data_IF_641835651757
#
_entry.id   IF_641835651757
#
_cell.length_a   1.000
_cell.length_b   1.000
_cell.length_c   1.000
_cell.angle_alpha   90.00
_cell.angle_beta   90.00
_cell.angle_gamma   90.00
#
_symmetry.space_group_name_H-M   'P 1'
#
loop_
_entity.id
_entity.type
_entity.pdbx_description
1 polymer ?
#
# COMPACT_ATOMS: atom_id res chain seq x y z
N UNK A 1 -19.25 11.34 -30.84
CA UNK A 1 -19.44 11.54 -29.11
C UNK A 1 -19.13 10.34 -28.38
N UNK A 2 -18.20 9.83 -28.75
CA UNK A 2 -17.41 8.89 -27.64
C UNK A 2 -16.44 9.65 -26.54
N UNK A 3 -15.89 10.81 -27.11
CA UNK A 3 -14.89 11.85 -26.07
C UNK A 3 -15.62 12.06 -24.35
N UNK A 4 -16.83 12.81 -24.84
CA UNK A 4 -17.51 13.62 -24.49
C UNK A 4 -18.18 12.22 -23.25
N UNK A 5 -18.56 10.78 -23.70
CA UNK A 5 -19.13 9.81 -22.78
C UNK A 5 -18.00 9.48 -22.23
N UNK A 6 -16.40 9.50 -22.36
CA UNK A 6 -15.56 9.19 -21.75
C UNK A 6 -15.44 10.02 -20.07
N UNK A 7 -15.18 11.30 -20.60
CA UNK A 7 -14.87 12.50 -19.80
C UNK A 7 -16.28 12.01 -18.53
N UNK A 8 -17.15 12.12 -19.14
CA UNK A 8 -18.54 11.92 -17.84
C UNK A 8 -18.45 10.88 -17.38
N UNK A 9 -18.43 9.61 -17.60
CA UNK A 9 -17.98 7.82 -17.15
C UNK A 9 -16.68 8.48 -16.16
N UNK A 10 -15.66 9.23 -16.39
CA UNK A 10 -14.42 9.35 -15.35
C UNK A 10 -14.59 10.22 -14.62
N UNK A 11 -15.44 11.46 -14.62
CA UNK A 11 -15.84 12.41 -13.56
C UNK A 11 -16.89 11.93 -12.77
N UNK A 12 -17.94 10.76 -13.20
CA UNK A 12 -19.05 10.33 -12.27
C UNK A 12 -17.96 9.46 -11.42
N UNK A 13 -16.98 8.49 -12.33
CA UNK A 13 -16.26 7.16 -11.41
C UNK A 13 -15.26 7.88 -10.46
N UNK A 14 -14.66 9.10 -10.44
CA UNK A 14 -13.94 10.03 -9.44
C UNK A 14 -14.82 10.49 -8.20
N UNK A 15 -16.33 10.91 -8.52
CA UNK A 15 -17.30 11.12 -7.56
C UNK A 15 -17.79 10.07 -6.42
N UNK A 16 -17.98 9.01 -7.31
CA UNK A 16 -18.18 8.31 -6.73
C UNK A 16 -17.10 7.25 -6.09
N UNK A 17 -16.26 6.77 -5.99
CA UNK A 17 -14.92 6.44 -5.64
C UNK A 17 -14.56 7.38 -4.49
N UNK A 18 -14.80 8.77 -4.29
CA UNK A 18 -14.34 9.44 -2.82
C UNK A 18 -15.42 9.33 -2.07
N UNK A 19 -16.68 9.26 -2.65
CA UNK A 19 -18.03 9.15 -1.81
C UNK A 19 -17.63 7.88 -1.08
N UNK A 20 -17.83 6.60 -1.86
CA UNK A 20 -17.10 5.37 -1.61
C UNK A 20 -16.06 5.25 -0.26
N UNK A 21 -14.89 5.87 -0.70
CA UNK A 21 -13.81 6.03 0.07
C UNK A 21 -14.01 6.82 1.64
N UNK A 22 -15.05 7.95 1.59
CA UNK A 22 -15.43 8.27 2.56
C UNK A 22 -16.04 7.36 4.07
N UNK A 23 -16.82 7.21 2.94
CA UNK A 23 -17.65 5.92 3.77
C UNK A 23 -17.44 5.05 4.38
N UNK A 24 -15.84 4.27 3.71
CA UNK A 24 -15.63 3.04 4.31
C UNK A 24 -14.41 3.59 5.04
N UNK A 25 -14.03 4.73 5.32
CA UNK A 25 -13.23 5.34 6.33
C UNK A 25 -13.93 5.60 7.26
N UNK A 26 -15.13 6.34 7.32
CA UNK A 26 -15.56 6.14 9.11
C UNK A 26 -16.38 5.01 9.19
N UNK A 27 -16.70 4.54 8.27
CA UNK A 27 -17.36 2.69 8.90
C UNK A 27 -15.85 1.70 9.22
N UNK A 28 -15.07 1.92 9.09
CA UNK A 28 -13.69 1.34 9.71
C UNK A 28 -13.73 1.65 10.70
N UNK A 29 -13.56 3.42 10.84
CA UNK A 29 -13.07 4.07 12.21
C UNK A 29 -14.24 3.58 13.46
N UNK A 30 -15.82 3.59 13.13
CA UNK A 30 -17.08 3.11 13.96
C UNK A 30 -16.34 1.89 14.41
N UNK A 31 -16.24 0.65 12.97
CA UNK A 31 -15.95 -0.78 13.64
C UNK A 31 -14.47 -0.85 14.25
N UNK A 32 -13.91 -0.36 14.15
CA UNK A 32 -12.66 -0.35 15.00
C UNK A 32 -13.02 0.02 16.83
N UNK A 33 -13.70 1.15 16.79
CA UNK A 33 -13.63 1.65 18.18
C UNK A 33 -15.15 0.74 18.71
N UNK A 34 -15.96 0.02 18.01
CA UNK A 34 -16.39 -1.01 18.61
C UNK A 34 -16.46 -2.20 19.05
N UNK A 35 -15.34 -2.64 18.00
CA UNK A 35 -14.53 -4.12 18.95
C UNK A 35 -12.91 -3.63 19.53
N UNK A 36 -13.32 -2.31 19.92
CA UNK A 36 -11.92 -2.20 20.52
C UNK A 36 -10.30 -1.88 19.89
N UNK A 37 -10.70 -2.18 18.43
CA UNK A 37 -9.33 -2.08 17.18
C UNK A 37 -8.61 -0.75 17.52
N UNK A 38 -7.77 -0.48 17.60
CA UNK A 38 -6.86 1.19 17.09
C UNK A 38 -7.34 1.48 15.89
N UNK A 39 -7.65 2.48 15.41
CA UNK A 39 -7.82 3.32 14.04
C UNK A 39 -6.51 3.11 13.06
N UNK A 40 -5.43 3.38 13.72
CA UNK A 40 -4.06 2.85 12.72
C UNK A 40 -4.17 0.99 12.48
N UNK A 41 -4.58 -0.15 13.21
CA UNK A 41 -4.34 -0.98 12.95
C UNK A 41 -5.48 -1.37 11.76
N UNK A 42 -6.59 -0.91 11.79
CA UNK A 42 -7.76 -0.70 10.93
C UNK A 42 -7.44 -0.12 9.47
N UNK A 43 -6.68 0.63 9.78
CA UNK A 43 -6.07 1.14 8.30
C UNK A 43 -4.87 0.36 7.66
N UNK A 44 -3.81 0.20 8.42
CA UNK A 44 -2.74 -0.51 8.01
C UNK A 44 -3.51 -2.12 7.34
N UNK A 45 -4.47 -3.10 8.02
CA UNK A 45 -4.91 -3.62 7.53
C UNK A 45 -5.86 -3.70 6.69
N UNK A 46 -7.22 -3.39 7.09
CA UNK A 46 -8.46 -3.09 6.38
C UNK A 46 -8.46 -2.31 4.94
N UNK A 47 -8.00 -1.12 5.35
CA UNK A 47 -7.95 -0.18 4.25
C UNK A 47 -6.67 -0.24 3.16
N UNK A 48 -5.35 -0.57 3.74
CA UNK A 48 -4.59 -0.80 3.11
C UNK A 48 -4.72 -2.02 2.11
N UNK A 49 -5.33 -3.46 2.64
CA UNK A 49 -5.37 -4.38 1.85
C UNK A 49 -6.86 -4.23 0.80
N UNK A 50 -7.45 -3.34 1.26
CA UNK A 50 -8.98 -3.15 0.59
C UNK A 50 -8.43 -2.60 -0.69
N UNK A 51 -7.62 -1.47 -1.00
CA UNK A 51 -6.66 -0.87 -2.06
C UNK A 51 -6.21 -1.88 -2.88
N UNK A 52 -5.31 -2.80 -2.14
CA UNK A 52 -4.17 -3.28 -2.75
C UNK A 52 -4.60 -4.66 -3.12
N UNK A 53 -5.71 -5.17 -2.53
CA UNK A 53 -6.10 -6.75 -3.89
C UNK A 53 -6.68 -6.16 -4.99
N UNK A 54 -7.56 -5.28 -5.88
CA UNK A 54 -7.69 -4.74 -6.78
C UNK A 54 -6.23 -4.49 -7.56
N UNK A 55 -5.13 -3.91 -7.05
CA UNK A 55 -3.81 -3.55 -7.94
C UNK A 55 -3.52 -5.12 -8.14
N UNK A 56 -3.33 -6.13 -6.62
CA UNK A 56 -2.62 -7.26 -7.25
C UNK A 56 -3.00 -8.19 -8.09
N UNK A 57 -4.65 -8.29 -8.09
CA UNK A 57 -5.58 -8.42 -9.61
C UNK A 57 -5.21 -8.12 -10.80
N UNK A 58 -4.57 -6.81 -11.03
CA UNK A 58 -4.61 -6.08 -12.06
C UNK A 58 -2.83 -6.82 -12.44
N UNK A 59 -2.00 -6.81 -11.59
CA UNK A 59 -0.90 -7.15 -11.66
C UNK A 59 -0.71 -8.47 -11.62
N UNK A 60 -1.11 -8.87 -11.36
CA UNK A 60 -1.55 -11.05 -11.74
C UNK A 60 -2.10 -10.53 -13.20
N UNK A 61 -2.88 -10.13 -13.45
CA UNK A 61 -3.57 -10.34 -14.75
C UNK A 61 -2.28 -10.48 -15.47
N UNK A 62 -1.65 -8.43 -15.81
CA UNK A 62 -0.46 -8.63 -16.45
C UNK A 62 1.10 -9.13 -16.42
N UNK A 63 1.15 -10.04 -15.61
CA UNK A 63 1.84 -10.86 -15.47
C UNK A 63 1.53 -12.05 -15.80
N UNK A 64 0.64 -13.11 -16.11
CA UNK A 64 -0.30 -13.76 -16.49
C UNK A 64 0.43 -13.50 -18.20
N UNK A 65 -0.60 -12.33 -18.98
CA UNK A 65 -0.50 -11.74 -20.27
C UNK A 65 0.72 -11.70 -21.16
N UNK A 66 2.04 -11.31 -19.99
CA UNK A 66 3.12 -10.60 -20.51
C UNK A 66 4.47 -11.88 -20.22
N UNK A 67 5.24 -12.08 -21.16
CA UNK A 67 6.18 -12.97 -21.31
C UNK A 67 7.22 -13.26 -19.93
N UNK A 68 7.77 -11.63 -19.71
CA UNK A 68 8.53 -11.42 -18.47
C UNK A 68 8.07 -10.29 -17.25
N UNK A 69 6.63 -10.62 -17.57
CA UNK A 69 6.31 -9.94 -16.47
C UNK A 69 6.60 -8.18 -16.34
N UNK A 70 7.22 -7.91 -17.10
CA UNK A 70 7.76 -6.92 -16.51
C UNK A 70 6.72 -5.58 -16.60
N UNK A 71 5.59 -5.80 -17.18
CA UNK A 71 4.15 -5.17 -17.24
C UNK A 71 3.50 -4.81 -15.64
N UNK A 72 3.74 -5.91 -14.82
CA UNK A 72 3.24 -6.70 -13.59
C UNK A 72 4.08 -5.71 -12.72
N UNK A 73 5.48 -5.60 -13.12
CA UNK A 73 6.26 -4.92 -11.93
C UNK A 73 5.66 -3.44 -11.72
N UNK A 74 6.26 -2.73 -13.56
CA UNK A 74 5.32 -1.41 -13.82
C UNK A 74 4.33 -1.09 -12.67
N UNK A 75 2.91 -1.90 -13.22
CA UNK A 75 1.65 -2.12 -12.61
C UNK A 75 1.67 -1.54 -11.13
N UNK A 76 2.36 -2.63 -10.22
CA UNK A 76 2.44 -2.66 -8.87
C UNK A 76 3.31 -1.13 -8.20
N UNK A 77 4.18 -0.90 -8.89
CA UNK A 77 5.02 0.27 -8.54
C UNK A 77 4.63 1.23 -8.98
N UNK A 78 4.04 1.92 -10.14
CA UNK A 78 3.06 2.74 -10.50
C UNK A 78 1.67 3.20 -9.65
N UNK A 79 0.68 1.94 -9.07
CA UNK A 79 0.16 2.44 -8.22
C UNK A 79 0.54 2.67 -6.92
N UNK A 80 1.50 2.06 -6.20
CA UNK A 80 2.02 2.17 -4.91
C UNK A 80 2.21 3.64 -5.27
N UNK A 81 2.99 3.96 -5.75
CA UNK A 81 3.80 5.47 -6.25
C UNK A 81 2.51 6.68 -6.13
N UNK A 82 1.64 6.43 -7.09
CA UNK A 82 0.06 7.06 -7.27
C UNK A 82 -0.34 7.44 -5.55
N UNK A 83 -0.70 6.23 -4.92
CA UNK A 83 -0.79 6.36 -3.36
C UNK A 83 -0.30 6.79 -2.23
N UNK A 84 1.19 6.95 -2.39
CA UNK A 84 2.17 7.61 -1.49
C UNK A 84 2.10 9.80 -2.20
N UNK A 85 2.44 9.56 -3.22
CA UNK A 85 2.68 10.83 -4.15
C UNK A 85 1.04 11.62 -4.11
N UNK A 86 0.48 11.06 -5.13
CA UNK A 86 -0.80 11.91 -5.35
C UNK A 86 -1.97 11.39 -4.20
N UNK A 87 -2.04 10.26 -2.73
CA UNK A 87 -2.70 10.03 -1.94
C UNK A 87 -2.77 10.89 -1.03
N UNK A 88 -1.06 10.79 -0.49
CA UNK A 88 -0.97 11.36 0.81
C UNK A 88 0.20 12.81 0.60
N UNK A 89 0.40 12.69 -0.75
CA UNK A 89 1.38 13.91 -0.52
C UNK A 89 0.67 15.60 -1.46
N UNK A 90 -0.18 14.76 -1.96
CA UNK A 90 -0.89 16.14 -2.28
C UNK A 90 -2.05 16.22 -1.21
N UNK A 91 -2.57 15.53 -0.68
CA UNK A 91 -3.59 15.73 0.32
C UNK A 91 -2.51 16.40 1.69
N UNK A 92 -1.52 16.11 1.91
CA UNK A 92 -0.52 16.73 3.23
C UNK A 92 0.27 18.07 2.25
N UNK A 93 -0.08 18.63 1.05
CA UNK A 93 0.79 19.57 0.76
C UNK A 93 -0.22 20.92 0.65
N UNK A 94 -1.73 20.46 0.54
CA UNK A 94 -2.87 21.18 0.36
C UNK A 94 -2.88 21.64 1.45
N UNK A 95 -2.99 20.85 2.95
CA UNK A 95 -3.22 20.90 4.39
C UNK A 95 -2.05 22.03 4.68
N UNK A 96 -0.53 21.77 4.41
CA UNK A 96 0.28 22.51 5.18
C UNK A 96 -0.03 23.90 4.32
N UNK A 97 -0.37 24.10 2.89
CA UNK A 97 -0.66 25.80 2.04
C UNK A 97 -1.88 26.09 2.97
N UNK A 98 -3.11 25.43 3.14
CA UNK A 98 -4.38 26.03 4.23
C UNK A 98 -3.78 26.58 5.43
N UNK A 99 -2.91 25.97 6.20
CA UNK A 99 -2.55 26.54 7.52
C UNK A 99 -1.54 27.70 7.14
N UNK A 100 -0.79 27.44 6.36
CA UNK A 100 0.27 28.60 6.05
C UNK A 100 -0.89 29.87 5.60
N UNK A 101 -1.60 29.70 4.97
CA UNK A 101 -2.21 31.10 4.48
C UNK A 101 -3.25 31.72 5.48
N UNK A 102 -3.80 30.63 6.78
CA UNK A 102 -4.09 31.24 7.72
C UNK A 102 -3.34 31.95 9.08
N UNK A 103 -1.95 31.41 8.88
CA UNK A 103 -0.96 31.65 9.75
C UNK A 103 -0.77 31.02 10.58
N UNK A 104 -1.22 29.42 10.58
CA UNK A 104 -1.23 28.63 11.27
C UNK A 104 0.49 27.57 11.10
N UNK A 105 0.97 27.11 12.10
CA UNK A 105 1.23 25.86 11.80
C UNK A 105 0.82 24.62 11.27
N UNK A 106 0.93 23.82 10.63
CA UNK A 106 0.56 22.76 10.27
C UNK A 106 1.71 21.62 10.92
N UNK A 107 1.17 20.81 12.63
CA UNK A 107 1.69 19.82 13.16
C UNK A 107 1.38 18.80 13.12
N UNK A 108 1.75 17.78 12.21
CA UNK A 108 1.18 16.28 12.50
C UNK A 108 1.78 15.37 13.61
N UNK A 109 1.80 15.37 14.13
CA UNK A 109 2.38 14.03 15.29
C UNK A 109 2.39 12.64 15.18
N UNK A 110 3.53 12.14 14.35
CA UNK A 110 3.54 10.83 13.61
C UNK A 110 3.45 9.81 14.62
N UNK A 111 3.16 9.26 15.92
CA UNK A 111 2.72 8.63 16.48
C UNK A 111 3.57 7.36 16.36
N UNK A 112 2.72 6.21 15.58
CA UNK A 112 3.38 4.70 15.46
C UNK A 112 4.10 4.45 13.83
N UNK A 113 3.73 5.81 13.31
CA UNK A 113 3.99 5.88 11.92
C UNK A 113 5.69 5.65 12.27
N UNK A 114 6.53 6.38 12.83
CA UNK A 114 8.01 6.03 12.54
C UNK A 114 8.28 4.65 13.02
N UNK A 115 7.93 3.97 13.51
CA UNK A 115 7.85 2.84 13.66
C UNK A 115 7.61 1.58 12.48
N UNK A 116 6.48 1.63 12.46
CA UNK A 116 5.82 1.36 10.88
C UNK A 116 6.66 1.18 10.27
N UNK A 117 6.75 2.51 9.43
CA UNK A 117 7.57 3.01 7.97
C UNK A 117 8.81 2.32 8.52
N UNK A 118 9.79 2.43 9.24
CA UNK A 118 10.67 1.62 9.48
C UNK A 118 10.87 0.30 9.31
N UNK A 119 10.09 -0.28 10.35
CA UNK A 119 9.99 -1.77 9.76
C UNK A 119 9.33 -1.79 8.52
N UNK A 120 8.67 -1.23 7.90
CA UNK A 120 8.22 -1.42 6.10
C UNK A 120 9.69 -1.42 5.24
N UNK A 121 10.16 -0.24 5.42
CA UNK A 121 11.75 0.15 4.62
C UNK A 121 12.67 -0.67 5.04
N UNK A 122 12.71 -1.43 5.99
CA UNK A 122 13.43 -3.08 5.89
C UNK A 122 12.66 -4.32 5.41
N UNK A 123 12.23 -4.31 5.74
CA UNK A 123 11.29 -5.17 4.92
C UNK A 123 11.04 -5.12 3.53
N UNK A 124 10.82 -4.01 3.00
CA UNK A 124 11.14 -3.46 1.01
C UNK A 124 12.89 -3.64 1.00
N UNK A 125 13.89 -3.56 2.00
CA UNK A 125 15.12 -3.48 1.54
C UNK A 125 15.45 -5.13 1.34
N UNK A 126 15.20 -6.25 2.45
CA UNK A 126 15.19 -7.72 2.34
C UNK A 126 14.61 -8.39 1.03
N UNK A 127 13.37 -7.60 0.52
CA UNK A 127 12.55 -8.05 -0.53
C UNK A 127 13.25 -7.54 -1.43
N UNK A 128 13.66 -6.36 -2.06
CA UNK A 128 14.69 -5.74 -3.07
C UNK A 128 15.96 -6.79 -3.01
N UNK A 129 16.61 -7.56 -2.40
CA UNK A 129 18.04 -8.31 -1.99
C UNK A 129 17.53 -9.23 -2.36
N UNK A 130 16.14 -10.37 -1.86
CA UNK A 130 15.63 -11.66 -2.31
C UNK A 130 15.61 -11.70 -4.01
N UNK A 131 14.99 -10.42 -4.49
CA UNK A 131 14.11 -10.18 -6.00
C UNK A 131 15.64 -10.38 -6.64
N UNK A 132 16.55 -9.28 -6.25
CA UNK A 132 18.11 -8.83 -6.87
C UNK A 132 18.87 -10.54 -7.27
N UNK A 133 18.93 -10.83 -5.70
CA UNK A 133 19.15 -12.44 -5.76
C UNK A 133 18.99 -13.63 -6.74
N UNK A 134 17.55 -13.45 -7.24
CA UNK A 134 16.84 -14.68 -7.13
C UNK A 134 17.10 -13.96 -9.17
N UNK A 135 16.85 -12.54 -9.50
CA UNK A 135 17.30 -12.75 -10.86
C UNK A 135 18.61 -12.73 -10.99
N UNK A 136 19.82 -12.82 -10.41
CA UNK A 136 21.24 -13.70 -10.65
C UNK A 136 20.84 -14.48 -11.79
N UNK A 137 21.71 -14.53 -13.02
CA UNK A 137 22.63 -15.61 -13.92
C UNK A 137 21.58 -17.06 -13.28
N UNK A 138 22.68 -17.44 -12.11
CA UNK A 138 22.80 -18.96 -11.13
C UNK A 138 21.40 -19.31 -10.97
N UNK A 139 20.13 -18.54 -10.92
CA UNK A 139 19.20 -18.68 -10.60
C UNK A 139 17.86 -18.64 -11.98
N UNK A 140 18.09 -18.08 -12.08
CA UNK A 140 17.43 -17.97 -13.35
C UNK A 140 15.62 -17.06 -13.44
N UNK A 141 15.65 -16.48 -12.25
CA UNK A 141 14.53 -16.39 -11.67
C UNK A 141 13.98 -15.70 -11.75
N UNK A 142 13.88 -14.32 -13.12
CA UNK A 142 13.82 -13.41 -13.22
C UNK A 142 11.68 -13.04 -13.45
N UNK A 143 11.20 -14.20 -13.74
CA UNK A 143 9.98 -14.98 -14.14
C UNK A 143 9.72 -16.23 -14.38
N UNK A 144 8.90 -17.27 -13.89
CA UNK A 144 8.93 -18.48 -13.97
C UNK A 144 9.91 -19.47 -14.09
N UNK A 145 11.05 -18.78 -13.09
CA UNK A 145 12.33 -19.69 -12.59
C UNK A 145 12.03 -21.05 -12.19
N UNK A 146 12.48 -22.26 -11.34
CA UNK A 146 12.36 -23.15 -10.66
C UNK A 146 11.23 -22.81 -9.68
N UNK A 147 9.77 -24.03 -10.05
CA UNK A 147 8.88 -23.83 -9.21
C UNK A 147 8.83 -24.14 -7.75
N UNK A 148 9.92 -24.71 -7.34
CA UNK A 148 9.90 -24.85 -6.02
C UNK A 148 10.84 -23.50 -5.19
N UNK A 149 11.92 -23.00 -6.04
CA UNK A 149 12.39 -21.41 -4.84
C UNK A 149 11.31 -20.71 -5.44
N UNK A 150 10.51 -20.65 -6.33
CA UNK A 150 9.26 -19.66 -6.29
C UNK A 150 7.93 -19.48 -5.22
N UNK A 151 7.84 -20.58 -5.09
CA UNK A 151 7.45 -20.72 -4.09
C UNK A 151 7.59 -20.66 -2.83
N UNK A 152 8.61 -21.23 -2.37
CA UNK A 152 9.41 -20.71 -0.87
C UNK A 152 9.60 -19.49 -1.08
N UNK A 153 9.68 -18.72 -2.09
CA UNK A 153 10.53 -17.07 -2.20
C UNK A 153 8.74 -16.45 -1.84
N UNK A 154 7.88 -17.04 -2.50
CA UNK A 154 7.08 -16.77 -2.31
C UNK A 154 6.04 -16.41 -0.80
N UNK A 155 6.28 -17.32 -0.42
CA UNK A 155 6.24 -17.91 0.98
C UNK A 155 6.88 -17.02 2.38
N UNK A 156 7.94 -16.70 1.96
CA UNK A 156 8.89 -15.54 2.61
C UNK A 156 8.63 -14.24 2.59
N UNK A 157 8.39 -13.62 1.39
CA UNK A 157 7.79 -12.45 0.74
C UNK A 157 6.35 -12.39 1.71
N UNK A 158 5.33 -13.24 1.45
CA UNK A 158 4.07 -13.41 2.37
C UNK A 158 4.66 -13.47 4.41
N UNK A 159 5.33 -13.91 4.56
CA UNK A 159 5.97 -13.86 5.62
C UNK A 159 6.16 -12.60 6.28
N UNK A 160 7.32 -12.30 5.62
CA UNK A 160 7.93 -10.58 6.02
C UNK A 160 6.92 -9.61 5.81
N UNK A 161 5.58 -9.98 5.15
CA UNK A 161 4.24 -9.01 5.02
C UNK A 161 3.41 -9.05 6.33
N UNK A 162 3.40 -10.54 6.73
CA UNK A 162 2.85 -10.71 7.92
C UNK A 162 3.40 -10.08 9.35
N UNK A 163 5.13 -10.48 9.07
CA UNK A 163 5.53 -10.07 10.39
C UNK A 163 5.64 -8.40 10.40
N UNK A 164 5.59 -7.41 8.99
CA UNK A 164 4.73 -6.15 9.45
C UNK A 164 4.14 -6.08 10.03
N UNK A 165 2.87 -6.39 9.36
CA UNK A 165 1.31 -6.11 10.12
C UNK A 165 1.48 -6.98 11.92
N UNK A 166 2.21 -7.67 11.82
CA UNK A 166 2.17 -8.45 13.72
C UNK A 166 2.92 -7.14 14.33
N UNK A 167 4.38 -7.23 13.95
CA UNK A 167 5.01 -6.24 14.45
C UNK A 167 4.31 -4.31 15.01
N UNK A 168 3.79 -4.00 13.52
CA UNK A 168 2.86 -2.79 13.67
C UNK A 168 1.98 -2.86 14.76
N UNK A 169 1.51 -3.80 14.07
CA UNK A 169 0.08 -3.95 15.83
C UNK A 169 0.24 -3.89 17.27
N UNK A 170 1.74 -4.66 17.56
CA UNK A 170 2.30 -5.11 18.59
C UNK A 170 2.16 -3.81 19.41
N UNK A 171 2.70 -3.16 18.01
CA UNK A 171 3.61 -1.67 18.62
C UNK A 171 2.48 -0.36 19.01
N UNK A 172 1.11 -0.79 18.49
CA UNK A 172 -0.02 0.32 18.43
C UNK A 172 -0.86 -0.34 20.08
N UNK A 173 -0.69 -1.64 20.52
CA UNK A 173 -1.28 -2.00 21.83
C UNK A 173 -0.19 -2.26 22.68
N UNK A 174 1.00 -0.87 22.83
CA UNK A 174 2.35 -0.73 23.85
C UNK A 174 3.16 -2.39 24.27
N UNK A 175 2.49 -3.63 23.38
CA UNK A 175 3.08 -4.54 23.37
C UNK A 175 4.45 -4.46 23.57
N UNK A 176 4.98 -3.97 22.26
CA UNK A 176 5.98 -3.60 22.45
C UNK A 176 6.47 -1.72 22.37
N UNK A 177 7.52 -1.79 22.44
CA UNK A 177 7.95 -0.29 22.75
C UNK A 177 8.71 -0.02 21.43
N UNK A 178 7.98 0.80 20.33
CA UNK A 178 8.44 2.05 19.30
C UNK A 178 9.93 2.61 20.17
N UNK A 179 10.51 3.16 18.96
CA UNK A 179 11.42 3.94 19.28
C UNK A 179 11.02 5.23 18.69
#
# INVERSE_FOLDING_TARGET
>A
SGILKGYVCFLVSIIVIGLVTAVIGDVASHFGGTLGIADSVTAIVFVALGTSIPDTFASKVAAIQDKYADASVGNVTGSNAVNVFLGIGVAWSIAAIYHSYHGKYFLVKPGNLAFSVTIFCSGAAITIVVLLLRRSKTVGGELGGPTVIKYLTSGFLFFIWLMYLLLSTLEVYHVIKGF
#
